data_IF_604469938918
#
_entry.id   IF_604469938918
#
_cell.length_a   1.000
_cell.length_b   1.000
_cell.length_c   1.000
_cell.angle_alpha   90.00
_cell.angle_beta   90.00
_cell.angle_gamma   90.00
#
_symmetry.space_group_name_H-M   'P 1'
#
loop_
_entity.id
_entity.type
_entity.pdbx_description
1 polymer ?
#
# COMPACT_ATOMS: atom_id res chain seq x y z
N UNK A 1 -6.29 -10.17 7.80
CA UNK A 1 -6.30 -10.97 8.62
C UNK A 1 -7.66 -11.36 9.40
N UNK A 2 -8.61 -10.85 9.65
CA UNK A 2 -10.22 -10.95 10.13
C UNK A 2 -11.27 -12.16 9.09
N UNK A 3 -11.30 -11.74 7.55
CA UNK A 3 -11.89 -12.57 6.96
C UNK A 3 -11.03 -14.05 6.06
N UNK A 4 -9.93 -14.16 6.50
CA UNK A 4 -8.91 -15.52 6.63
C UNK A 4 -9.69 -16.02 7.26
N UNK A 5 -8.96 -15.94 8.90
CA UNK A 5 -9.43 -16.39 9.82
C UNK A 5 -10.79 -16.84 10.40
N UNK A 6 -11.69 -16.37 10.11
CA UNK A 6 -13.41 -16.79 9.41
C UNK A 6 -13.26 -17.71 8.53
N UNK A 7 -12.44 -17.76 8.05
CA UNK A 7 -13.03 -18.59 6.86
C UNK A 7 -11.93 -20.03 7.26
N UNK A 8 -11.27 -19.85 7.47
CA UNK A 8 -10.34 -21.37 7.79
C UNK A 8 -11.38 -21.75 9.26
N UNK A 9 -11.37 -20.96 9.95
CA UNK A 9 -12.27 -21.49 11.26
C UNK A 9 -13.52 -22.27 10.85
N UNK A 10 -14.34 -21.38 9.79
CA UNK A 10 -15.77 -22.03 9.22
C UNK A 10 -15.21 -23.62 8.14
N UNK A 11 -14.05 -23.40 7.63
CA UNK A 11 -13.57 -24.82 6.73
C UNK A 11 -13.34 -25.77 8.28
N UNK A 12 -12.24 -25.66 8.91
CA UNK A 12 -12.01 -26.15 9.92
C UNK A 12 -13.05 -26.93 10.66
N UNK A 13 -14.14 -25.94 10.99
CA UNK A 13 -15.51 -26.25 11.54
C UNK A 13 -16.40 -27.24 11.10
N UNK A 14 -15.82 -27.33 9.64
CA UNK A 14 -16.86 -28.21 8.64
C UNK A 14 -15.90 -29.69 8.78
N UNK A 15 -14.96 -29.67 9.07
CA UNK A 15 -13.98 -31.14 9.53
C UNK A 15 -12.66 -31.40 8.56
N UNK A 16 -12.46 -29.38 8.02
CA UNK A 16 -11.39 -29.85 6.77
C UNK A 16 -9.97 -30.30 7.52
N UNK A 17 -9.99 -30.92 7.30
CA UNK A 17 -8.26 -31.88 7.75
C UNK A 17 -6.82 -30.51 7.64
N UNK A 18 -7.03 -29.57 6.75
CA UNK A 18 -5.24 -28.71 6.33
C UNK A 18 -5.27 -29.35 4.79
N UNK A 19 -4.45 -28.39 4.12
CA UNK A 19 -4.28 -28.93 2.73
C UNK A 19 -4.86 -28.71 1.71
N UNK A 20 -6.06 -28.28 1.94
CA UNK A 20 -7.11 -27.58 0.88
C UNK A 20 -6.72 -26.29 0.73
N UNK A 21 -7.11 -25.92 -0.50
CA UNK A 21 -6.92 -24.97 -1.30
C UNK A 21 -8.36 -23.99 -0.65
N UNK A 22 -8.34 -23.37 0.07
CA UNK A 22 -9.37 -22.48 0.36
C UNK A 22 -10.21 -21.29 -0.46
N UNK A 23 -10.60 -21.83 -1.67
CA UNK A 23 -10.59 -20.99 -2.80
C UNK A 23 -12.27 -19.77 -2.46
N UNK A 24 -13.32 -20.56 -1.27
CA UNK A 24 -14.27 -19.52 -0.58
C UNK A 24 -13.34 -18.29 -0.12
N UNK A 25 -11.80 -18.41 0.19
CA UNK A 25 -11.73 -16.69 0.75
C UNK A 25 -11.63 -16.38 -0.16
N UNK A 26 -11.62 -16.20 -1.17
CA UNK A 26 -11.41 -15.61 -2.69
C UNK A 26 -13.29 -14.15 -2.74
N UNK A 27 -13.52 -15.84 -2.60
CA UNK A 27 -15.15 -15.06 -2.91
C UNK A 27 -15.90 -14.09 -1.29
N UNK A 28 -15.34 -14.69 -0.24
CA UNK A 28 -15.83 -14.13 0.80
C UNK A 28 -14.99 -12.83 1.08
N UNK A 29 -13.71 -12.69 0.81
CA UNK A 29 -12.85 -11.52 0.23
C UNK A 29 -13.88 -9.89 -0.54
N UNK A 30 -14.40 -10.88 -1.54
CA UNK A 30 -14.95 -10.27 -2.63
C UNK A 30 -16.17 -9.88 -2.41
N UNK A 31 -17.24 -10.15 -1.43
CA UNK A 31 -18.19 -10.11 -0.89
C UNK A 31 -18.27 -9.29 0.62
N UNK A 32 -16.94 -8.85 1.00
CA UNK A 32 -16.98 -7.97 2.45
C UNK A 32 -16.68 -6.57 2.15
N UNK A 33 -17.40 -5.81 3.10
CA UNK A 33 -16.65 -4.79 3.62
C UNK A 33 -15.32 -3.70 3.17
N UNK A 34 -14.55 -4.75 3.19
CA UNK A 34 -13.08 -4.46 2.38
C UNK A 34 -12.67 -4.12 1.49
N UNK A 35 -13.60 -5.36 0.39
CA UNK A 35 -13.72 -4.97 -1.03
C UNK A 35 -14.45 -3.87 -1.84
N UNK A 36 -15.19 -3.82 -0.58
CA UNK A 36 -15.90 -2.21 -1.05
C UNK A 36 -15.47 -1.26 -1.09
N UNK A 37 -14.92 -0.85 0.25
CA UNK A 37 -14.03 -0.05 0.49
C UNK A 37 -12.51 0.43 -0.09
N UNK A 38 -11.89 -1.13 -1.01
CA UNK A 38 -10.91 -0.71 -1.28
C UNK A 38 -11.57 -0.68 -3.08
N UNK A 39 -12.25 -1.00 -3.14
CA UNK A 39 -13.08 -0.65 -4.82
C UNK A 39 -13.59 0.70 -4.65
N UNK A 40 -14.24 1.72 -3.96
CA UNK A 40 -14.24 2.47 -3.72
C UNK A 40 -12.97 3.33 -3.58
N UNK A 41 -12.04 3.43 -2.91
CA UNK A 41 -10.86 4.06 -2.70
C UNK A 41 -9.65 4.34 -4.23
N UNK A 42 -10.04 2.70 -5.39
CA UNK A 42 -9.25 2.55 -6.36
C UNK A 42 -8.27 3.47 -7.25
N UNK A 43 -9.22 4.45 -7.45
CA UNK A 43 -8.79 5.37 -8.39
C UNK A 43 -7.59 6.95 -7.37
N UNK A 44 -7.63 6.54 -5.77
CA UNK A 44 -6.74 7.75 -5.65
C UNK A 44 -5.47 7.62 -5.73
N UNK A 45 -4.57 6.61 -5.38
CA UNK A 45 -3.13 6.78 -5.66
C UNK A 45 -3.09 6.87 -7.41
N UNK A 46 -3.48 6.27 -8.28
CA UNK A 46 -3.29 6.70 -9.70
C UNK A 46 -3.33 8.19 -10.24
N UNK A 47 -4.67 8.73 -9.61
CA UNK A 47 -4.85 10.09 -9.44
C UNK A 47 -3.84 11.18 -9.14
N UNK A 48 -3.38 10.52 -8.03
CA UNK A 48 -2.24 11.58 -7.59
C UNK A 48 -0.55 10.72 -8.52
N UNK A 49 -0.21 9.91 -8.77
CA UNK A 49 0.49 9.48 -9.55
C UNK A 49 0.38 10.67 -11.28
N UNK A 50 -0.82 10.32 -11.56
CA UNK A 50 -0.88 10.81 -13.11
C UNK A 50 -0.60 12.32 -13.01
N UNK A 51 -1.96 13.23 -11.77
CA UNK A 51 -2.18 14.60 -12.12
C UNK A 51 -1.60 15.63 -10.69
N UNK A 52 -0.16 14.58 -10.25
CA UNK A 52 -0.06 15.49 -8.51
C UNK A 52 -0.84 16.33 -7.79
N UNK A 53 -0.63 16.61 -6.84
CA UNK A 53 -0.90 16.45 -5.29
C UNK A 53 -2.52 17.59 -5.68
N UNK A 54 -2.44 18.46 -6.35
CA UNK A 54 -3.11 19.48 -6.33
C UNK A 54 -4.16 19.06 -6.98
N UNK A 55 -4.00 18.89 -8.47
CA UNK A 55 -4.82 18.38 -9.64
C UNK A 55 -5.55 17.40 -8.97
N UNK A 56 -4.82 16.01 -8.49
CA UNK A 56 -5.27 14.59 -8.25
C UNK A 56 -6.29 14.91 -6.62
N UNK A 57 -6.28 15.99 -5.64
CA UNK A 57 -7.12 16.41 -4.81
C UNK A 57 -8.42 17.27 -5.17
N UNK A 58 -8.18 17.87 -6.51
CA UNK A 58 -9.86 18.23 -6.72
C UNK A 58 -10.14 17.07 -7.52
N UNK A 59 -9.72 16.14 -8.40
CA UNK A 59 -10.39 14.81 -8.91
C UNK A 59 -10.88 14.15 -7.87
N UNK A 60 -10.03 13.83 -6.89
CA UNK A 60 -10.58 12.90 -5.25
C UNK A 60 -11.75 13.54 -4.70
N UNK A 61 -11.70 15.00 -4.43
CA UNK A 61 -12.97 15.32 -4.27
C UNK A 61 -14.16 15.37 -4.68
N UNK A 62 -14.00 15.16 -6.01
CA UNK A 62 -15.24 14.86 -7.05
C UNK A 62 -15.47 13.47 -7.03
N UNK A 63 -14.74 12.65 -7.16
CA UNK A 63 -14.67 11.12 -7.21
C UNK A 63 -15.41 10.46 -6.01
N UNK A 64 -15.00 11.12 -5.05
CA UNK A 64 -15.35 10.39 -3.56
C UNK A 64 -16.39 11.32 -2.66
N UNK A 65 -16.40 12.44 -3.03
CA UNK A 65 -17.00 13.87 -2.37
C UNK A 65 -19.01 13.80 -3.24
N UNK A 66 -18.93 14.00 -4.73
CA UNK A 66 -20.43 13.89 -5.29
C UNK A 66 -20.12 12.28 -6.01
N UNK A 67 -19.10 11.52 -7.04
CA UNK A 67 -19.48 10.36 -6.68
C UNK A 67 -19.37 9.12 -6.16
N UNK A 68 -19.28 9.46 -4.85
CA UNK A 68 -18.74 8.11 -3.62
C UNK A 68 -18.54 7.14 -4.17
N UNK A 69 -17.35 7.34 -4.79
CA UNK A 69 -16.37 5.97 -5.07
C UNK A 69 -16.77 5.16 -6.80
N UNK A 70 -17.85 5.53 -7.26
CA UNK A 70 -19.35 4.70 -8.02
C UNK A 70 -18.52 5.11 -9.64
N UNK A 71 -17.76 5.95 -9.73
CA UNK A 71 -17.37 5.83 -11.45
C UNK A 71 -17.33 4.84 -12.02
N UNK A 72 -17.47 4.43 -13.11
CA UNK A 72 -17.43 3.34 -14.24
C UNK A 72 -16.18 3.14 -14.94
N UNK A 73 -15.40 3.36 -14.05
CA UNK A 73 -13.60 3.26 -14.54
C UNK A 73 -13.32 3.03 -13.34
N UNK A 74 -11.36 2.31 -14.00
CA UNK A 74 -10.47 2.04 -13.22
C UNK A 74 -9.38 2.74 -13.51
N UNK A 75 -8.34 3.48 -12.79
CA UNK A 75 -7.08 3.79 -13.26
C UNK A 75 -5.99 3.17 -12.68
N UNK A 76 -4.74 2.91 -13.37
CA UNK A 76 -4.13 1.65 -13.23
C UNK A 76 -2.37 2.53 -13.15
N UNK A 77 -1.66 1.98 -12.05
CA UNK A 77 0.04 2.66 -12.98
C UNK A 77 0.41 1.42 -13.85
N UNK A 78 0.83 1.84 -14.77
CA UNK A 78 1.29 0.76 -15.83
C UNK A 78 2.82 0.77 -15.41
N UNK A 79 3.31 1.49 -14.67
CA UNK A 79 4.74 1.14 -14.49
C UNK A 79 4.89 0.60 -13.41
N UNK A 80 6.08 -0.56 -13.21
CA UNK A 80 6.66 -0.89 -11.90
C UNK A 80 7.65 0.07 -11.45
N UNK A 81 7.81 0.25 -10.00
CA UNK A 81 8.32 1.53 -9.14
C UNK A 81 9.87 0.94 -9.09
N UNK A 82 10.59 -0.10 -9.98
CA UNK A 82 11.66 -0.05 -10.01
C UNK A 82 11.96 0.11 -11.28
N UNK A 83 11.01 0.89 -12.22
CA UNK A 83 11.75 1.24 -13.66
C UNK A 83 11.40 2.66 -13.91
N UNK A 84 10.78 3.48 -12.39
CA UNK A 84 10.34 4.85 -12.74
C UNK A 84 11.70 5.39 -12.63
N UNK A 85 12.74 5.58 -12.16
CA UNK A 85 13.90 6.42 -11.77
C UNK A 85 14.51 6.48 -13.48
N UNK A 86 15.40 7.79 -12.95
CA UNK A 86 15.98 8.50 -14.25
C UNK A 86 17.57 8.25 -13.80
N UNK A 87 18.48 8.24 -14.77
CA UNK A 87 19.49 8.47 -14.65
C UNK A 87 19.89 9.80 -13.84
N UNK A 88 21.44 9.35 -12.96
CA UNK A 88 21.58 10.47 -11.93
C UNK A 88 21.48 11.67 -12.94
N UNK A 89 22.52 11.57 -13.69
CA UNK A 89 23.02 12.49 -14.32
C UNK A 89 21.77 13.49 -15.34
N UNK A 90 20.72 13.01 -14.88
CA UNK A 90 19.42 13.67 -15.51
C UNK A 90 18.59 14.59 -14.31
N UNK A 91 18.97 14.07 -13.50
CA UNK A 91 18.51 14.78 -12.31
C UNK A 91 19.03 16.07 -11.39
N UNK A 92 18.39 16.84 -10.76
CA UNK A 92 18.36 17.65 -9.64
C UNK A 92 18.98 17.07 -8.61
N UNK A 93 20.14 17.48 -8.10
CA UNK A 93 20.76 17.47 -6.46
C UNK A 93 19.45 18.34 -5.84
N UNK A 94 19.40 17.32 -4.61
CA UNK A 94 18.87 17.63 -3.51
C UNK A 94 18.86 17.80 -2.20
N UNK A 95 19.44 19.33 -1.87
CA UNK A 95 20.22 19.78 -0.67
C UNK A 95 18.96 19.79 0.50
N UNK A 96 19.72 18.81 1.37
CA UNK A 96 18.79 18.35 2.58
C UNK A 96 19.85 19.18 3.81
N UNK A 97 18.68 19.88 4.37
CA UNK A 97 19.28 20.22 5.48
C UNK A 97 19.92 19.30 6.86
N UNK A 98 20.73 19.88 7.39
CA UNK A 98 21.54 19.01 8.26
C UNK A 98 20.54 18.43 9.82
N UNK A 99 20.64 17.98 9.92
CA UNK A 99 19.09 17.41 11.16
C UNK A 99 19.67 17.83 12.47
N UNK A 100 18.83 18.96 13.18
CA UNK A 100 18.69 19.78 14.35
C UNK A 100 19.06 18.76 16.00
N UNK A 101 18.55 17.67 15.58
CA UNK A 101 18.47 16.39 17.04
C UNK A 101 17.28 17.00 17.75
N UNK A 102 16.21 17.30 17.42
CA UNK A 102 14.95 17.62 17.90
C UNK A 102 13.91 17.76 17.17
N UNK A 103 13.59 18.29 15.35
CA UNK A 103 12.28 17.30 15.23
C UNK A 103 13.08 16.69 13.99
N UNK A 104 14.61 16.79 13.73
CA UNK A 104 15.55 16.07 12.86
C UNK A 104 16.64 15.51 12.84
N UNK A 105 16.82 13.97 12.93
CA UNK A 105 17.41 13.17 13.32
C UNK A 105 18.44 12.49 12.06
N UNK A 106 19.92 12.06 12.58
CA UNK A 106 20.64 11.32 11.73
C UNK A 106 20.03 9.86 11.80
N UNK A 107 20.19 9.03 10.12
CA UNK A 107 20.11 7.71 9.90
C UNK A 107 20.51 6.74 11.14
N UNK A 108 21.70 7.21 11.43
CA UNK A 108 22.38 5.71 12.72
C UNK A 108 21.58 6.21 13.74
N UNK A 109 21.30 7.33 14.35
CA UNK A 109 19.92 7.52 15.42
C UNK A 109 18.77 6.52 15.42
N UNK A 110 18.11 7.05 14.22
CA UNK A 110 16.97 6.36 14.31
C UNK A 110 16.62 4.92 13.76
N UNK A 111 17.97 4.48 13.36
CA UNK A 111 18.05 2.66 13.37
C UNK A 111 18.72 2.37 14.69
N UNK A 112 18.94 3.06 15.32
CA UNK A 112 19.51 2.49 16.53
C UNK A 112 18.12 2.73 17.49
N UNK A 113 17.05 3.56 17.40
CA UNK A 113 16.05 3.25 17.91
C UNK A 113 14.77 2.68 17.36
N UNK A 114 15.11 1.76 15.95
CA UNK A 114 14.09 0.93 15.54
C UNK A 114 14.34 -0.67 16.50
N UNK A 115 15.82 -0.70 17.13
CA UNK A 115 16.29 -1.61 17.93
C UNK A 115 16.51 -3.17 16.94
N UNK A 116 16.36 -2.74 15.71
CA UNK A 116 16.76 -3.49 14.55
C UNK A 116 18.33 -3.88 14.11
N UNK A 117 18.30 -5.58 14.77
CA UNK A 117 19.84 -6.27 14.87
C UNK A 117 19.37 -7.59 13.94
N UNK A 118 20.53 -7.97 13.50
CA UNK A 118 20.90 -9.13 13.02
C UNK A 118 22.57 -9.96 13.91
N UNK A 119 22.36 -11.24 13.59
CA UNK A 119 23.72 -11.79 14.08
C UNK A 119 24.52 -11.55 13.25
N UNK A 120 25.27 -11.15 13.39
CA UNK A 120 26.89 -10.21 12.87
C UNK A 120 27.41 -11.56 11.73
N UNK A 121 27.61 -12.69 11.98
CA UNK A 121 28.21 -13.43 11.49
C UNK A 121 27.29 -14.59 10.63
N UNK A 122 25.72 -14.15 9.58
CA UNK A 122 24.97 -14.74 8.36
C UNK A 122 25.33 -13.86 7.34
N UNK A 123 25.30 -14.63 6.11
CA UNK A 123 25.21 -14.24 4.84
C UNK A 123 24.33 -13.30 4.62
N UNK A 124 24.44 -12.29 3.52
CA UNK A 124 23.65 -10.79 3.27
C UNK A 124 22.86 -11.85 2.23
#
# INVERSE_FOLDING_TARGET
GLIAAETLYSALSAGAEGHDDLVVYAKNFNQSWLNEELTKWRNFGPLVHKFGGLIAGGLAFIEMGIFKGKLPWTLSDSKPDHDTLKPADKMPVIEYPKPDNKISFDKLSSVFLSNTNHEEDQPC
#
